data_IF_220167894456
#
_entry.id   IF_220167894456
#
_cell.length_a   1.000
_cell.length_b   1.000
_cell.length_c   1.000
_cell.angle_alpha   90.00
_cell.angle_beta   90.00
_cell.angle_gamma   90.00
#
_symmetry.space_group_name_H-M   'P 1'
#
loop_
_entity.id
_entity.type
_entity.pdbx_description
1 polymer ?
#
# COMPACT_ATOMS: atom_id res chain seq x y z
N UNK A 1 -5.14 3.22 -3.20
CA UNK A 1 -6.25 2.89 -3.14
C UNK A 1 -7.47 4.02 -3.29
N UNK A 2 -8.91 4.33 -3.74
CA UNK A 2 -9.58 5.01 -3.37
C UNK A 2 -10.59 4.97 -2.44
N UNK A 3 -10.23 6.10 -1.27
CA UNK A 3 -10.69 5.71 0.17
C UNK A 3 -12.36 7.10 -0.12
N UNK A 4 -13.66 6.36 0.57
CA UNK A 4 -14.22 7.17 0.70
C UNK A 4 -14.29 8.99 1.14
N UNK A 5 -14.89 9.99 1.08
CA UNK A 5 -14.59 11.27 1.05
C UNK A 5 -15.06 11.34 2.81
N UNK A 6 -13.98 12.07 3.90
CA UNK A 6 -14.13 11.73 4.68
C UNK A 6 -14.42 10.70 5.96
N UNK A 7 -14.34 9.56 5.27
CA UNK A 7 -13.63 8.41 6.01
C UNK A 7 -12.66 8.18 6.05
N UNK A 8 -12.11 7.27 7.87
CA UNK A 8 -11.20 6.92 8.15
C UNK A 8 -11.40 4.97 8.10
N UNK A 9 -9.96 4.49 8.06
CA UNK A 9 -9.50 3.47 7.92
C UNK A 9 -8.94 2.97 9.00
N UNK A 10 -9.76 2.12 10.23
CA UNK A 10 -9.19 1.36 11.42
C UNK A 10 -7.78 0.59 10.84
N UNK A 11 -6.72 0.70 11.54
CA UNK A 11 -5.75 0.14 11.31
C UNK A 11 -4.97 -0.90 11.93
N UNK A 12 -6.37 -2.22 12.81
CA UNK A 12 -6.55 -3.20 12.98
C UNK A 12 -7.59 -4.34 11.82
N UNK A 13 -8.28 -3.63 11.41
CA UNK A 13 -9.21 -4.72 10.37
C UNK A 13 -9.24 -3.85 9.07
N UNK A 14 -8.49 -3.03 8.73
CA UNK A 14 -9.14 -2.07 7.56
C UNK A 14 -10.06 -2.11 6.64
N UNK A 15 -11.26 -1.64 7.66
CA UNK A 15 -12.75 -1.56 7.72
C UNK A 15 -12.90 0.49 7.48
N UNK A 16 -13.43 0.67 6.42
CA UNK A 16 -13.79 2.07 6.55
C UNK A 16 -14.79 2.53 7.67
N UNK A 17 -14.60 3.40 8.35
CA UNK A 17 -15.91 4.19 9.45
C UNK A 17 -15.85 5.61 9.35
N UNK A 18 -17.25 6.10 9.55
CA UNK A 18 -17.11 7.59 9.84
C UNK A 18 -16.49 8.16 11.05
N UNK A 19 -15.56 9.65 10.74
CA UNK A 19 -14.87 9.59 11.85
C UNK A 19 -15.12 9.44 13.47
N UNK A 20 -16.69 9.63 13.74
CA UNK A 20 -17.37 9.84 14.82
C UNK A 20 -17.15 8.41 15.20
N UNK A 21 -17.68 6.86 14.23
CA UNK A 21 -17.59 6.06 14.20
C UNK A 21 -16.41 5.23 14.64
N UNK A 22 -15.61 5.74 14.17
CA UNK A 22 -14.22 4.98 14.11
C UNK A 22 -13.69 5.06 15.49
N UNK A 23 -13.54 6.34 16.18
CA UNK A 23 -13.26 6.40 17.83
C UNK A 23 -14.04 5.66 18.81
N UNK A 24 -15.12 4.92 18.30
CA UNK A 24 -15.96 3.66 19.22
C UNK A 24 -15.78 2.73 18.77
N UNK A 25 -15.23 2.19 17.61
CA UNK A 25 -14.83 1.28 16.74
C UNK A 25 -13.62 0.48 17.06
N UNK A 26 -12.21 1.31 17.26
CA UNK A 26 -10.82 1.05 17.77
C UNK A 26 -10.86 0.30 18.44
N UNK A 27 -11.16 0.89 20.19
CA UNK A 27 -10.84 0.03 21.64
C UNK A 27 -11.70 -0.88 21.14
N UNK A 28 -12.82 -1.50 20.65
CA UNK A 28 -13.77 -2.74 20.41
C UNK A 28 -13.21 -3.48 19.77
N UNK A 29 -12.40 -3.19 18.49
CA UNK A 29 -11.43 -3.73 17.42
C UNK A 29 -10.22 -4.29 18.44
N UNK A 30 -9.48 -3.30 18.96
CA UNK A 30 -8.40 -3.78 19.35
C UNK A 30 -8.56 -5.14 20.91
N UNK A 31 -9.76 -4.80 21.52
CA UNK A 31 -9.99 -5.90 22.34
C UNK A 31 -10.24 -7.30 22.11
N UNK A 32 -11.16 -7.16 21.00
CA UNK A 32 -11.54 -8.53 19.90
C UNK A 32 -9.59 -8.50 19.65
N UNK A 33 -9.16 -8.44 19.13
CA UNK A 33 -7.94 -8.58 18.61
C UNK A 33 -7.03 -9.10 19.43
N UNK A 34 -7.20 -8.40 20.99
CA UNK A 34 -6.68 -9.16 22.02
C UNK A 34 -6.79 -10.29 22.29
N UNK A 35 -7.96 -10.75 22.47
CA UNK A 35 -9.14 -11.75 22.55
C UNK A 35 -8.22 -12.84 21.53
N UNK A 36 -8.61 -13.22 20.42
CA UNK A 36 -8.10 -13.91 19.88
C UNK A 36 -6.66 -13.80 19.59
N UNK A 37 -5.95 -13.39 19.35
CA UNK A 37 -4.41 -13.22 19.81
C UNK A 37 -3.90 -14.11 20.79
N UNK A 38 -4.89 -13.54 22.23
CA UNK A 38 -4.53 -14.53 23.05
C UNK A 38 -4.42 -16.02 23.38
N UNK A 39 -5.44 -16.40 22.47
CA UNK A 39 -5.75 -18.01 22.34
C UNK A 39 -5.25 -18.96 21.19
N UNK A 40 -4.26 -18.14 20.61
CA UNK A 40 -3.01 -18.19 19.42
C UNK A 40 -1.92 -19.01 20.89
N UNK A 41 -1.42 -20.21 20.28
CA UNK A 41 0.16 -20.75 21.25
C UNK A 41 0.98 -19.38 21.31
N UNK A 42 1.59 -19.36 22.24
CA UNK A 42 2.89 -18.25 22.40
C UNK A 42 3.36 -17.79 21.09
N UNK A 43 4.34 -18.70 20.84
CA UNK A 43 5.06 -18.56 19.06
C UNK A 43 3.98 -18.34 18.05
N UNK A 44 2.31 -18.44 17.75
CA UNK A 44 1.91 -18.03 16.54
C UNK A 44 1.29 -16.99 16.90
N UNK A 45 1.23 -15.69 18.42
CA UNK A 45 0.85 -14.44 18.52
C UNK A 45 1.29 -13.91 18.02
N UNK A 46 0.90 -13.11 17.45
CA UNK A 46 0.96 -11.96 16.33
C UNK A 46 1.49 -10.71 17.45
N UNK A 47 2.16 -9.72 16.89
CA UNK A 47 2.25 -8.65 17.52
C UNK A 47 1.32 -7.08 17.77
N UNK A 48 1.26 -6.93 18.27
CA UNK A 48 0.22 -5.36 18.63
C UNK A 48 -0.04 -4.40 17.35
N UNK A 49 -1.27 -4.66 17.12
CA UNK A 49 -1.28 -3.47 15.77
C UNK A 49 -0.80 -2.13 16.32
N UNK A 50 0.49 -1.31 15.86
CA UNK A 50 0.21 -0.03 16.51
C UNK A 50 0.01 0.89 15.32
N UNK A 51 -0.96 2.01 16.13
CA UNK A 51 -1.91 3.12 15.54
C UNK A 51 -0.82 4.21 15.11
N UNK A 52 -1.19 4.27 13.28
CA UNK A 52 -0.19 5.12 12.65
C UNK A 52 -0.25 6.37 13.43
N UNK A 53 0.55 6.86 13.32
CA UNK A 53 1.10 8.41 14.29
C UNK A 53 0.25 9.52 13.04
N UNK A 54 -0.96 10.56 13.94
CA UNK A 54 -1.31 11.60 12.48
C UNK A 54 -0.75 12.01 12.07
N UNK A 55 -0.73 12.83 11.21
CA UNK A 55 0.46 13.93 10.50
C UNK A 55 -0.27 15.18 10.40
N UNK A 56 0.70 15.59 11.03
CA UNK A 56 0.28 17.09 11.36
C UNK A 56 0.13 18.12 10.31
N UNK A 57 -1.03 17.66 9.52
CA UNK A 57 -0.99 18.39 7.87
C UNK A 57 -2.56 18.49 8.20
N UNK A 58 -2.74 20.00 8.16
CA UNK A 58 -4.22 20.42 7.49
C UNK A 58 -4.85 20.57 6.17
N UNK A 59 -5.40 18.92 5.86
CA UNK A 59 -5.95 18.72 4.35
C UNK A 59 -6.42 17.54 3.76
N UNK A 60 -7.38 17.40 2.85
CA UNK A 60 -7.49 15.99 2.42
C UNK A 60 -6.11 15.22 1.87
N UNK A 61 -5.78 15.84 1.55
CA UNK A 61 -3.68 15.00 1.50
C UNK A 61 -3.66 14.08 2.60
N UNK A 62 -3.49 14.65 3.72
CA UNK A 62 -3.56 14.02 5.37
C UNK A 62 -4.19 13.01 5.44
N UNK A 63 -5.47 13.16 4.95
CA UNK A 63 -6.37 12.17 5.72
C UNK A 63 -6.03 11.29 4.71
N UNK A 64 -5.86 11.36 3.47
CA UNK A 64 -5.72 10.28 2.50
C UNK A 64 -4.18 9.44 2.57
N UNK A 65 -3.06 9.90 3.18
CA UNK A 65 -2.06 9.44 3.90
C UNK A 65 -2.06 8.51 5.13
N UNK A 66 -3.16 9.12 5.92
CA UNK A 66 -3.53 8.76 7.33
C UNK A 66 -4.04 7.36 7.22
N UNK A 67 -4.80 6.99 6.22
CA UNK A 67 -5.99 6.25 5.67
C UNK A 67 -5.13 5.18 4.80
N UNK A 68 -4.04 5.37 4.38
CA UNK A 68 -3.18 4.67 3.56
C UNK A 68 -2.12 4.30 4.69
N UNK A 69 -1.76 4.59 5.50
CA UNK A 69 -0.89 4.09 6.81
C UNK A 69 -1.41 3.16 7.34
N UNK A 70 -3.48 3.15 7.95
CA UNK A 70 -3.65 2.60 8.67
C UNK A 70 -4.30 1.08 7.91
N UNK A 71 -4.38 1.29 6.38
CA UNK A 71 -4.83 0.43 5.68
C UNK A 71 -3.54 -0.76 5.85
N UNK A 72 -2.34 -0.18 5.54
CA UNK A 72 -0.95 -0.94 5.44
C UNK A 72 -0.45 -1.72 7.30
N UNK A 73 -0.95 -0.58 8.14
CA UNK A 73 -1.01 -1.66 9.51
C UNK A 73 -2.07 -2.60 9.25
N UNK A 74 -3.03 -2.49 9.28
CA UNK A 74 -4.03 -3.61 9.23
C UNK A 74 -3.44 -4.81 8.10
N UNK A 75 -3.07 -4.58 7.13
CA UNK A 75 -2.33 -5.68 6.28
C UNK A 75 -1.87 -6.65 6.65
N UNK A 76 -0.70 -6.26 7.30
CA UNK A 76 0.22 -6.62 8.43
C UNK A 76 -0.76 -7.94 9.54
N UNK A 77 -1.64 -7.40 9.51
CA UNK A 77 -2.60 -8.47 10.91
C UNK A 77 -3.03 -9.76 9.45
N UNK A 78 -2.89 -9.46 8.62
CA UNK A 78 -3.56 -10.94 7.73
C UNK A 78 -3.15 -12.02 7.46
N UNK A 79 -3.21 -12.99 7.86
CA UNK A 79 -3.13 -15.03 7.62
C UNK A 79 -3.76 -15.21 6.30
N UNK A 80 -2.65 -15.85 5.77
CA UNK A 80 -2.73 -16.04 4.26
C UNK A 80 -3.63 -17.78 4.96
N UNK A 81 -4.57 -18.16 3.87
CA UNK A 81 -5.07 -19.30 3.80
C UNK A 81 -3.90 -20.80 3.47
N UNK A 82 -3.78 -21.84 4.07
CA UNK A 82 -3.14 -22.60 3.63
C UNK A 82 -3.66 -23.51 2.27
N UNK A 83 -4.44 -23.45 1.96
CA UNK A 83 -5.25 -23.90 0.99
C UNK A 83 -5.54 -23.53 -0.04
N UNK A 84 -5.18 -21.84 -0.46
CA UNK A 84 -5.14 -21.14 -1.49
C UNK A 84 -4.87 -20.10 -1.71
N UNK A 85 -3.79 -19.57 -0.50
CA UNK A 85 -2.81 -18.64 -0.23
C UNK A 85 -3.36 -17.13 0.07
N UNK A 86 -5.05 -16.91 -0.24
CA UNK A 86 -5.30 -15.68 -0.04
C UNK A 86 -5.32 -15.32 1.50
N UNK A 87 -5.14 -13.97 1.76
CA UNK A 87 -4.81 -13.33 3.16
C UNK A 87 -6.18 -12.89 4.08
N UNK A 88 -6.21 -13.09 4.99
CA UNK A 88 -7.54 -12.77 5.71
C UNK A 88 -7.40 -12.45 7.04
N UNK A 89 -8.32 -11.58 7.71
CA UNK A 89 -7.98 -11.54 9.15
C UNK A 89 -8.81 -13.07 9.79
N UNK A 90 -8.87 -13.19 10.83
CA UNK A 90 -8.67 -14.80 11.51
C UNK A 90 -10.16 -15.14 11.50
N UNK A 91 -10.78 -14.54 12.07
CA UNK A 91 -12.44 -14.43 11.82
C UNK A 91 -12.92 -14.62 10.01
N UNK A 92 -12.54 -14.18 9.22
CA UNK A 92 -12.62 -14.20 7.90
C UNK A 92 -12.15 -15.53 7.09
N UNK A 93 -11.03 -16.17 7.74
CA UNK A 93 -10.21 -16.80 7.33
C UNK A 93 -11.02 -18.06 7.94
N UNK A 94 -11.40 -18.55 9.32
CA UNK A 94 -12.32 -19.63 9.81
C UNK A 94 -13.35 -19.39 8.73
N UNK A 95 -14.37 -18.81 8.42
CA UNK A 95 -15.49 -18.50 7.24
C UNK A 95 -14.86 -19.30 6.20
N UNK A 96 -14.20 -18.67 5.74
CA UNK A 96 -13.52 -18.99 4.08
C UNK A 96 -12.92 -20.10 4.01
N UNK A 97 -12.21 -20.99 5.02
CA UNK A 97 -11.90 -22.28 5.20
C UNK A 97 -12.71 -23.78 5.11
N UNK A 98 -13.92 -22.95 5.28
CA UNK A 98 -15.14 -23.91 5.53
C UNK A 98 -15.81 -24.21 4.03
N UNK A 99 -15.22 -22.92 2.87
CA UNK A 99 -15.41 -23.30 1.70
C UNK A 99 -14.56 -23.35 0.70
N UNK A 100 -13.36 -23.16 1.03
CA UNK A 100 -12.23 -22.68 0.74
C UNK A 100 -11.73 -24.01 -0.53
N UNK A 101 -11.60 -23.85 -1.98
CA UNK A 101 -11.79 -25.06 -2.75
C UNK A 101 -10.05 -24.73 -3.03
N UNK A 102 -9.02 -25.81 -3.32
CA UNK A 102 -7.86 -25.72 -3.84
C UNK A 102 -7.45 -24.78 -4.88
N UNK A 103 -6.57 -24.31 -4.89
CA UNK A 103 -6.36 -23.23 -6.51
C UNK A 103 -5.61 -23.91 -7.48
N UNK A 104 -6.47 -24.41 -8.96
CA UNK A 104 -5.27 -24.62 -9.61
C UNK A 104 -4.38 -23.48 -9.99
N UNK A 105 -2.97 -23.99 -10.04
CA UNK A 105 -2.27 -22.74 -10.10
C UNK A 105 -2.66 -21.95 -11.26
N UNK A 106 -2.63 -20.31 -10.86
CA UNK A 106 -2.51 -19.34 -11.71
C UNK A 106 -2.86 -17.86 -11.30
N UNK A 107 -2.07 -17.77 -10.31
CA UNK A 107 -1.65 -16.92 -10.15
C UNK A 107 -0.72 -16.46 -8.73
N UNK A 108 0.63 -16.44 -9.40
CA UNK A 108 1.51 -16.56 -8.13
C UNK A 108 2.07 -15.12 -7.37
N UNK A 109 2.73 -15.10 -6.62
CA UNK A 109 2.98 -13.98 -5.29
C UNK A 109 2.87 -12.70 -5.55
N UNK A 110 1.98 -12.66 -5.22
CA UNK A 110 2.04 -10.74 -5.63
C UNK A 110 3.27 -10.07 -4.47
N UNK A 111 4.12 -10.55 -4.63
CA UNK A 111 5.32 -9.23 -3.47
C UNK A 111 5.61 -8.33 -4.13
N UNK A 112 4.47 -7.51 -3.94
CA UNK A 112 4.32 -5.96 -3.66
C UNK A 112 5.78 -5.33 -2.76
N UNK A 113 7.06 -5.90 -3.43
CA UNK A 113 8.46 -5.45 -2.50
C UNK A 113 8.27 -3.64 -3.04
N UNK A 114 8.07 -2.87 -2.17
CA UNK A 114 8.09 -1.25 -2.46
C UNK A 114 9.60 -1.27 -1.89
N UNK A 115 10.65 -1.42 -2.28
CA UNK A 115 12.10 -0.91 -2.18
C UNK A 115 12.18 0.22 -2.45
N UNK A 116 12.24 1.41 -1.55
CA UNK A 116 12.50 2.64 -1.77
C UNK A 116 14.58 2.29 -1.37
N UNK A 117 15.31 2.48 -3.10
CA UNK A 117 16.14 2.99 -3.08
C UNK A 117 17.39 3.37 -4.08
N UNK A 118 18.18 3.82 -4.25
CA UNK A 118 19.15 4.82 -4.96
C UNK A 118 19.01 4.28 -6.40
N UNK A 119 18.76 5.27 -7.32
CA UNK A 119 19.00 5.49 -8.53
C UNK A 119 20.88 5.51 -8.37
N UNK A 120 21.15 4.56 -9.91
CA UNK A 120 22.30 4.27 -9.86
C UNK A 120 23.41 5.14 -10.81
N UNK A 121 24.52 5.07 -10.45
CA UNK A 121 25.35 5.44 -11.35
C UNK A 121 25.57 4.87 -13.08
N UNK A 122 26.30 5.54 -13.92
CA UNK A 122 26.79 5.17 -15.01
C UNK A 122 27.16 3.69 -15.53
N UNK A 123 26.89 3.03 -16.28
CA UNK A 123 27.76 2.91 -16.95
C UNK A 123 27.27 3.14 -18.57
N UNK A 124 28.70 3.44 -19.25
CA UNK A 124 28.58 3.69 -20.73
C UNK A 124 28.55 2.53 -21.35
N UNK A 125 28.33 1.98 -23.11
CA UNK A 125 28.79 1.25 -23.40
C UNK A 125 27.66 1.60 -25.31
N UNK A 126 28.28 2.44 -25.84
CA UNK A 126 28.50 1.93 -27.27
C UNK A 126 27.63 1.14 -27.95
N UNK A 127 27.20 1.64 -28.96
CA UNK A 127 27.32 1.12 -30.68
C UNK A 127 27.14 2.15 -31.52
N UNK A 128 27.58 2.03 -33.23
CA UNK A 128 28.29 3.41 -33.78
C UNK A 128 27.50 2.94 -35.10
N UNK A 129 27.69 3.65 -36.37
CA UNK A 129 27.33 3.79 -37.65
C UNK A 129 25.99 3.26 -37.64
N UNK A 130 25.10 3.69 -38.96
CA UNK A 130 25.97 4.21 -39.78
C UNK A 130 24.07 5.32 -40.01
N UNK A 131 24.83 7.44 -40.30
CA UNK A 131 25.07 7.53 -41.31
C UNK A 131 23.54 7.58 -42.74
N UNK A 132 22.72 8.83 -42.82
CA UNK A 132 23.33 9.92 -43.90
C UNK A 132 21.50 10.39 -44.35
N UNK A 133 21.04 11.36 -44.69
CA UNK A 133 21.86 12.84 -45.62
C UNK A 133 21.36 13.89 -44.83
N UNK A 134 21.63 15.11 -45.36
CA UNK A 134 22.05 16.55 -45.85
C UNK A 134 20.82 17.10 -45.85
N UNK A 135 20.37 18.17 -45.49
CA UNK A 135 20.74 19.59 -46.31
C UNK A 135 20.16 21.27 -44.92
N UNK A 136 20.96 21.65 -45.38
CA UNK A 136 20.59 23.30 -44.53
C UNK A 136 20.40 24.01 -45.90
N UNK A 137 20.29 25.38 -46.08
CA UNK A 137 21.10 26.68 -45.24
C UNK A 137 19.81 27.52 -44.60
N UNK A 138 19.78 28.13 -43.32
CA UNK A 138 20.11 29.77 -42.85
C UNK A 138 18.79 30.80 -43.56
N UNK A 139 18.07 31.50 -42.33
CA UNK A 139 18.82 32.60 -42.42
C UNK A 139 18.32 33.47 -40.79
N UNK A 140 19.62 33.79 -39.95
CA UNK A 140 19.43 35.16 -39.21
C UNK A 140 18.47 36.14 -39.41
N UNK A 141 18.06 36.53 -38.82
CA UNK A 141 18.42 37.98 -37.93
C UNK A 141 17.75 38.27 -36.49
N UNK A 142 19.17 39.08 -35.92
CA UNK A 142 18.42 40.00 -34.94
C UNK A 142 17.70 41.29 -35.01
N UNK A 143 16.98 42.19 -34.33
CA UNK A 143 17.69 43.16 -33.59
C UNK A 143 16.78 43.66 -32.54
N UNK A 144 17.60 44.52 -31.54
CA UNK A 144 16.92 45.18 -30.64
C UNK A 144 16.76 46.42 -30.49
N UNK A 145 15.49 47.04 -29.95
CA UNK A 145 15.50 48.56 -29.28
C UNK A 145 14.33 48.65 -28.68
N UNK A 146 14.47 48.92 -27.22
CA UNK A 146 13.82 49.61 -26.09
C UNK A 146 12.76 50.92 -27.02
N UNK A 147 11.60 50.99 -26.02
CA UNK A 147 11.16 52.03 -24.95
C UNK A 147 10.71 51.80 -23.67
#
# INVERSE_FOLDING_TARGET
MVFGPGFRVCYICGREFGSQSLGIHEPQCLEKWHIENSKLPKHLRRPEPSKPQPLSGSGSYSLKAENEAAFQSAHIQLLPCETCGRTFLPDRLLVHQRSCKPKAQSSGPQVQNLTLGSKEGLNASTNSKQQRNMAAPSVTDKVIHAM
#
